data_IF_607853235458
#
_entry.id   IF_607853235458
#
_cell.length_a   1.000
_cell.length_b   1.000
_cell.length_c   1.000
_cell.angle_alpha   90.00
_cell.angle_beta   90.00
_cell.angle_gamma   90.00
#
_symmetry.space_group_name_H-M   'P 1'
#
loop_
_entity.id
_entity.type
_entity.pdbx_description
1 polymer ?
#
# COMPACT_ATOMS: atom_id res chain seq x y z
N UNK A 1 -17.99 -13.95 12.97
CA UNK A 1 -17.29 -14.82 13.33
C UNK A 1 -16.77 -15.93 12.26
N UNK A 2 -16.03 -15.71 11.72
CA UNK A 2 -15.52 -16.83 10.54
C UNK A 2 -15.65 -18.58 10.94
N UNK A 3 -15.52 -18.80 12.59
CA UNK A 3 -15.68 -19.93 12.99
C UNK A 3 -17.21 -20.55 12.59
N UNK A 4 -18.36 -19.35 12.56
CA UNK A 4 -19.50 -20.38 12.28
C UNK A 4 -19.61 -19.92 11.13
N UNK A 5 -20.18 -21.34 10.00
CA UNK A 5 -20.65 -22.11 8.55
C UNK A 5 -21.26 -20.99 7.96
N UNK A 6 -22.28 -20.49 8.55
CA UNK A 6 -23.54 -19.53 7.80
C UNK A 6 -22.76 -17.94 7.78
N UNK A 7 -22.37 -17.70 8.72
CA UNK A 7 -21.17 -15.87 8.38
C UNK A 7 -20.06 -16.12 8.24
N UNK A 8 -19.55 -17.60 7.76
CA UNK A 8 -18.08 -17.67 6.93
C UNK A 8 -19.04 -17.39 5.81
N UNK A 9 -20.04 -18.51 5.54
CA UNK A 9 -20.56 -18.40 3.95
C UNK A 9 -20.19 -16.60 3.49
N UNK A 10 -20.95 -16.41 4.19
CA UNK A 10 -21.22 -15.00 4.09
C UNK A 10 -20.63 -13.83 3.73
N UNK A 11 -19.28 -14.02 4.77
CA UNK A 11 -17.75 -13.27 4.60
C UNK A 11 -17.54 -13.37 3.57
N UNK A 12 -17.64 -14.69 3.02
CA UNK A 12 -16.23 -15.23 1.40
C UNK A 12 -17.29 -15.00 0.53
N UNK A 13 -17.93 -14.69 0.85
CA UNK A 13 -19.64 -14.56 -0.79
C UNK A 13 -18.79 -13.73 -1.78
N UNK A 14 -18.61 -13.77 -2.92
CA UNK A 14 -18.16 -13.22 -4.16
C UNK A 14 -16.80 -13.43 -4.04
N UNK A 15 -16.18 -13.72 -2.97
CA UNK A 15 -14.59 -12.97 -2.93
C UNK A 15 -14.22 -14.42 -4.05
N UNK A 16 -12.97 -14.47 -4.96
CA UNK A 16 -11.93 -14.79 -5.53
C UNK A 16 -11.62 -16.15 -4.74
N UNK A 17 -11.93 -17.49 -5.40
CA UNK A 17 -11.50 -18.35 -5.14
C UNK A 17 -9.85 -18.39 -4.71
N UNK A 18 -8.68 -18.93 -4.06
CA UNK A 18 -7.48 -18.85 -3.60
C UNK A 18 -6.78 -19.46 -4.80
N UNK A 19 -5.94 -19.01 -6.13
CA UNK A 19 -5.15 -19.75 -6.70
C UNK A 19 -6.25 -19.47 -8.18
N UNK A 20 -7.28 -18.41 -7.95
CA UNK A 20 -7.78 -18.09 -9.46
C UNK A 20 -6.87 -17.77 -10.34
N UNK A 21 -6.55 -17.92 -11.54
CA UNK A 21 -5.95 -17.28 -12.31
C UNK A 21 -6.15 -15.77 -12.53
N UNK A 22 -5.00 -14.97 -12.59
CA UNK A 22 -5.18 -13.60 -12.86
C UNK A 22 -4.25 -13.13 -14.16
N UNK A 23 -4.96 -12.65 -14.98
CA UNK A 23 -4.35 -12.43 -16.24
C UNK A 23 -3.88 -13.24 -16.95
N UNK A 24 -4.71 -14.37 -16.85
CA UNK A 24 -4.44 -16.03 -17.92
C UNK A 24 -3.03 -16.50 -16.63
N UNK A 25 -2.48 -16.25 -15.75
CA UNK A 25 -1.29 -17.09 -15.41
C UNK A 25 -2.16 -17.41 -13.47
N UNK A 26 -1.30 -18.58 -13.48
CA UNK A 26 -1.00 -18.86 -12.14
C UNK A 26 -1.02 -17.81 -11.15
N UNK A 27 -1.44 -17.56 -9.80
CA UNK A 27 -1.18 -16.72 -9.11
C UNK A 27 -0.18 -17.42 -8.10
N UNK A 28 0.90 -16.84 -8.20
CA UNK A 28 2.16 -17.47 -7.19
C UNK A 28 2.18 -17.42 -5.37
N UNK A 29 0.72 -16.04 -4.98
CA UNK A 29 0.32 -15.87 -3.88
C UNK A 29 -0.74 -16.95 -3.43
N UNK A 30 -0.98 -17.94 -4.24
CA UNK A 30 -2.12 -18.96 -3.85
C UNK A 30 -2.31 -19.74 -2.35
N UNK A 31 -0.20 -20.28 -2.09
CA UNK A 31 -0.03 -20.72 -0.62
C UNK A 31 -0.83 -19.40 0.74
N UNK A 32 -0.44 -18.16 0.53
CA UNK A 32 -1.31 -17.48 1.04
C UNK A 32 -2.42 -17.21 1.24
N UNK A 33 -3.07 -17.53 0.25
CA UNK A 33 -4.56 -17.48 0.35
C UNK A 33 -5.07 -18.87 0.68
N UNK A 34 -4.93 -20.10 0.12
CA UNK A 34 -4.97 -21.27 0.80
C UNK A 34 -4.77 -21.26 2.49
N UNK A 35 -3.55 -20.88 3.02
CA UNK A 35 -3.23 -20.23 4.39
C UNK A 35 -4.17 -19.61 4.82
N UNK A 36 -4.77 -18.35 4.44
CA UNK A 36 -5.67 -18.08 5.15
C UNK A 36 -6.79 -18.20 5.17
N UNK A 37 -7.71 -18.81 4.32
CA UNK A 37 -8.53 -19.11 4.31
C UNK A 37 -8.96 -20.40 5.47
N UNK A 38 -7.57 -21.30 5.32
CA UNK A 38 -7.96 -22.35 6.58
C UNK A 38 -7.37 -21.48 8.26
N UNK A 39 -7.11 -20.43 7.83
CA UNK A 39 -6.94 -19.85 9.43
C UNK A 39 -7.76 -18.84 9.54
N UNK A 40 -8.46 -18.45 9.07
CA UNK A 40 -9.52 -17.12 8.91
C UNK A 40 -10.19 -17.34 10.35
N UNK A 41 -10.26 -16.65 11.55
CA UNK A 41 -11.72 -16.70 12.24
C UNK A 41 -11.98 -15.33 12.91
N UNK A 42 -11.70 -14.57 11.90
CA UNK A 42 -12.41 -12.69 12.31
C UNK A 42 -12.13 -12.50 10.66
N UNK A 43 -13.10 -11.35 10.29
CA UNK A 43 -13.39 -10.56 9.28
C UNK A 43 -14.32 -9.68 9.57
N UNK A 44 -14.07 -8.54 8.79
CA UNK A 44 -15.34 -7.42 8.65
C UNK A 44 -15.76 -7.14 7.43
N UNK A 45 -17.26 -7.35 6.66
CA UNK A 45 -17.45 -7.19 5.52
C UNK A 45 -18.33 -5.64 5.59
N UNK A 46 -17.78 -4.32 4.86
CA UNK A 46 -18.68 -3.41 4.81
C UNK A 46 -19.06 -3.14 3.50
N UNK A 47 -20.43 -2.74 3.66
CA UNK A 47 -20.92 -2.27 2.01
C UNK A 47 -21.32 -0.96 2.62
N UNK A 48 -20.58 0.01 1.55
CA UNK A 48 -20.80 1.53 2.22
C UNK A 48 -21.70 2.14 0.26
N UNK A 49 -23.38 2.32 1.02
CA UNK A 49 -24.16 2.93 0.23
C UNK A 49 -24.99 4.12 0.35
N UNK A 50 -25.68 4.31 -1.14
CA UNK A 50 -26.26 5.60 -0.82
C UNK A 50 -27.45 5.25 0.23
N UNK A 51 -28.33 6.01 0.40
CA UNK A 51 -29.61 5.73 1.33
C UNK A 51 -30.67 6.94 0.61
N UNK A 52 -31.67 6.52 0.03
CA UNK A 52 -32.26 7.65 -0.48
C UNK A 52 -32.41 8.94 0.22
N UNK A 53 -32.31 9.28 1.25
CA UNK A 53 -32.47 9.83 2.33
C UNK A 53 -31.36 11.00 1.99
N UNK A 54 -29.72 10.36 1.18
CA UNK A 54 -29.32 11.38 0.99
C UNK A 54 -28.76 11.35 -0.28
N UNK A 55 -29.62 11.05 -1.65
CA UNK A 55 -29.33 11.65 -2.41
C UNK A 55 -30.12 13.14 -2.96
N UNK A 56 -30.70 13.68 -1.88
CA UNK A 56 -31.27 15.08 -1.65
C UNK A 56 -29.85 15.83 -1.42
N UNK A 57 -28.76 15.42 -0.27
CA UNK A 57 -27.48 16.25 0.02
C UNK A 57 -26.50 15.71 -0.95
N UNK A 58 -26.01 16.76 -1.72
CA UNK A 58 -24.61 16.95 -1.64
C UNK A 58 -23.83 15.87 -2.12
N UNK A 59 -22.74 15.14 -2.85
CA UNK A 59 -21.83 14.22 -2.60
C UNK A 59 -21.09 14.58 -0.96
N UNK A 60 -21.40 13.24 -0.40
CA UNK A 60 -20.84 13.09 0.99
C UNK A 60 -19.61 11.64 1.21
N UNK A 61 -18.79 12.40 1.36
CA UNK A 61 -17.49 11.80 1.85
C UNK A 61 -17.57 11.22 3.22
N UNK A 62 -17.41 9.49 2.92
CA UNK A 62 -17.85 8.75 4.22
C UNK A 62 -16.09 8.51 4.94
N UNK A 63 -16.13 8.68 6.02
CA UNK A 63 -14.41 8.68 6.66
C UNK A 63 -14.25 7.72 7.77
N UNK A 64 -13.70 6.37 7.45
CA UNK A 64 -13.27 5.52 8.37
C UNK A 64 -12.01 5.62 8.54
N UNK A 65 -11.68 5.04 10.09
CA UNK A 65 -10.59 4.67 10.48
C UNK A 65 -10.78 2.77 11.26
N UNK A 66 -9.72 1.97 10.64
CA UNK A 66 -9.56 0.89 11.01
C UNK A 66 -8.31 0.96 11.47
N UNK A 67 -8.61 0.22 13.10
CA UNK A 67 -7.41 0.34 13.57
C UNK A 67 -6.83 -1.52 13.93
N UNK A 68 -5.90 -2.03 13.04
CA UNK A 68 -5.60 -3.44 13.71
C UNK A 68 -4.95 -4.15 14.80
N UNK A 69 -5.03 -4.16 15.55
CA UNK A 69 -4.79 -4.50 16.87
C UNK A 69 -4.49 -6.25 16.92
N UNK A 70 -3.87 -6.96 17.13
CA UNK A 70 -3.49 -8.78 17.10
C UNK A 70 -3.99 -8.62 18.52
N UNK A 71 -4.13 -10.05 18.65
CA UNK A 71 -4.64 -10.12 19.77
C UNK A 71 -3.82 -12.09 20.37
N UNK A 72 -3.53 -12.93 19.48
CA UNK A 72 -3.26 -14.17 19.35
C UNK A 72 -1.21 -13.82 18.37
N UNK A 73 -1.09 -14.96 18.55
CA UNK A 73 0.56 -14.81 18.23
C UNK A 73 0.38 -15.31 16.37
N UNK A 74 -0.85 -16.30 16.19
CA UNK A 74 -1.08 -16.17 15.14
C UNK A 74 -2.24 -15.74 14.24
N UNK A 75 -2.62 -14.63 13.11
CA UNK A 75 -3.71 -14.49 12.82
C UNK A 75 -3.82 -14.25 11.21
N UNK A 76 -5.22 -14.18 10.80
CA UNK A 76 -5.43 -14.54 9.51
C UNK A 76 -6.42 -13.64 9.31
N UNK A 77 -6.51 -12.37 9.54
CA UNK A 77 -7.88 -11.57 8.97
C UNK A 77 -8.45 -11.21 7.72
N UNK A 78 -9.77 -11.02 7.68
CA UNK A 78 -10.49 -10.68 6.72
C UNK A 78 -11.21 -9.27 6.31
N UNK A 79 -10.32 -8.54 5.62
CA UNK A 79 -11.35 -7.55 5.25
C UNK A 79 -12.24 -7.36 3.84
N UNK A 80 -13.52 -6.87 4.08
CA UNK A 80 -13.47 -6.89 2.26
C UNK A 80 -15.00 -5.91 2.27
N UNK A 81 -14.40 -4.16 1.79
CA UNK A 81 -15.10 -3.38 0.91
C UNK A 81 -15.53 -3.50 -0.11
N UNK A 82 -17.48 -3.20 -0.10
CA UNK A 82 -17.87 -2.77 -1.28
C UNK A 82 -18.27 -1.40 -1.08
N UNK A 83 -17.79 -0.63 -2.28
CA UNK A 83 -18.33 0.92 -2.69
C UNK A 83 -19.43 0.47 -3.42
N UNK A 84 -21.02 1.36 -3.51
CA UNK A 84 -21.66 1.33 -4.57
C UNK A 84 -21.18 2.56 -5.41
N UNK A 85 -22.27 2.88 -5.94
CA UNK A 85 -22.26 3.39 -7.13
C UNK A 85 -21.46 5.00 -6.84
N UNK A 86 -20.61 5.89 -7.47
CA UNK A 86 -20.67 7.36 -7.21
C UNK A 86 -20.52 7.03 -5.63
N UNK A 87 -20.10 6.61 -4.84
CA UNK A 87 -19.56 6.79 -3.14
C UNK A 87 -18.12 7.19 -3.30
N UNK A 88 -18.17 7.92 -2.56
CA UNK A 88 -16.46 8.33 -1.72
C UNK A 88 -16.39 8.54 -0.64
N UNK A 89 -15.37 7.17 -0.21
CA UNK A 89 -14.46 6.96 0.99
C UNK A 89 -13.15 7.34 1.10
N UNK A 90 -13.31 7.80 2.67
CA UNK A 90 -12.00 8.07 2.77
C UNK A 90 -11.50 7.32 3.80
N UNK A 91 -10.33 5.86 3.77
CA UNK A 91 -10.12 5.22 4.92
C UNK A 91 -8.63 5.15 5.37
N UNK A 92 -8.44 5.23 6.49
CA UNK A 92 -7.16 5.46 7.40
C UNK A 92 -7.00 3.97 8.21
N UNK A 93 -5.72 2.66 7.59
CA UNK A 93 -5.91 1.98 8.00
C UNK A 93 -4.83 1.70 9.33
N UNK A 94 -4.42 1.40 10.77
CA UNK A 94 -3.12 1.30 11.52
C UNK A 94 -2.97 -0.21 11.40
N UNK A 95 -2.08 -0.29 11.66
CA UNK A 95 -1.48 -1.52 12.53
C UNK A 95 -0.26 -1.17 13.08
N UNK A 96 -1.46 -1.62 14.58
CA UNK A 96 -0.17 -1.08 16.18
C UNK A 96 -0.34 -2.52 16.41
N UNK A 97 1.06 -2.82 16.93
CA UNK A 97 0.88 -4.31 18.06
C UNK A 97 1.33 -3.19 19.24
N UNK A 98 0.84 -3.13 20.38
CA UNK A 98 1.01 -2.81 21.50
C UNK A 98 2.20 -3.44 22.09
N UNK A 99 3.17 -3.05 22.59
CA UNK A 99 4.08 -3.18 23.48
C UNK A 99 4.29 -3.55 25.09
N UNK A 100 3.30 -4.39 25.27
CA UNK A 100 3.02 -4.86 26.90
C UNK A 100 4.44 -5.78 26.93
N UNK A 101 5.22 -5.78 28.40
CA UNK A 101 6.14 -6.34 28.66
C UNK A 101 6.06 -7.68 28.57
N UNK A 102 7.07 -8.41 27.36
CA UNK A 102 6.75 -10.00 27.39
C UNK A 102 5.72 -10.33 26.46
N UNK A 103 5.16 -9.23 25.36
CA UNK A 103 4.63 -9.62 24.11
C UNK A 103 5.44 -10.56 23.27
N UNK A 104 4.94 -11.23 22.70
CA UNK A 104 5.83 -12.93 21.85
C UNK A 104 5.27 -12.16 20.42
N UNK A 105 6.48 -12.23 19.60
CA UNK A 105 6.07 -11.91 17.90
C UNK A 105 4.68 -12.65 17.77
N UNK A 106 4.24 -11.78 16.05
CA UNK A 106 3.00 -12.27 15.91
C UNK A 106 3.33 -12.52 14.52
N UNK A 107 2.87 -13.67 14.14
CA UNK A 107 2.85 -14.00 12.84
C UNK A 107 1.54 -13.67 11.62
N UNK A 108 1.00 -12.92 11.35
CA UNK A 108 -0.27 -11.63 10.48
C UNK A 108 -0.36 -12.37 8.76
N UNK A 109 -1.43 -13.14 8.37
CA UNK A 109 -1.85 -13.56 7.04
C UNK A 109 -3.01 -12.11 6.89
N UNK A 110 -3.05 -11.18 6.59
CA UNK A 110 -4.10 -10.65 6.12
C UNK A 110 -4.58 -10.02 4.75
N UNK A 111 -5.90 -10.59 4.29
CA UNK A 111 -6.29 -10.67 3.29
C UNK A 111 -7.95 -9.31 2.89
N UNK A 112 -7.29 -8.72 2.09
CA UNK A 112 -8.30 -7.29 2.00
C UNK A 112 -8.85 -7.02 0.40
N UNK A 113 -9.62 -7.34 0.20
CA UNK A 113 -10.73 -7.47 -0.71
C UNK A 113 -11.57 -6.35 -0.89
N UNK A 114 -11.30 -5.54 -1.81
CA UNK A 114 -12.28 -4.11 -2.07
C UNK A 114 -12.91 -4.23 -3.82
N UNK A 115 -13.87 -3.67 -3.37
CA UNK A 115 -15.01 -3.56 -4.60
C UNK A 115 -15.27 -2.12 -5.17
N UNK A 116 -15.02 -1.74 -6.15
CA UNK A 116 -15.68 0.08 -6.42
C UNK A 116 -16.51 -0.33 -7.25
N UNK A 117 -17.77 -0.12 -7.55
CA UNK A 117 -18.67 0.12 -8.30
C UNK A 117 -18.66 1.67 -8.66
N UNK A 118 -19.58 1.88 -10.38
CA UNK A 118 -19.62 2.86 -11.04
C UNK A 118 -19.14 4.43 -10.76
N UNK A 119 -18.45 4.78 -10.75
CA UNK A 119 -17.61 6.09 -10.01
C UNK A 119 -17.44 6.08 -8.81
N UNK A 120 -17.51 4.65 -8.09
CA UNK A 120 -16.80 5.02 -6.57
C UNK A 120 -15.23 5.50 -6.83
N UNK A 121 -15.18 6.24 -5.63
CA UNK A 121 -13.91 7.19 -5.24
C UNK A 121 -13.39 6.35 -3.39
N UNK A 122 -12.20 5.43 -3.80
CA UNK A 122 -11.44 4.94 -2.20
C UNK A 122 -10.15 5.69 -2.14
N UNK A 123 -10.18 6.57 -1.33
CA UNK A 123 -8.89 6.72 -0.58
C UNK A 123 -8.01 5.96 0.43
N UNK A 124 -7.15 5.58 0.39
CA UNK A 124 -6.90 4.15 1.64
C UNK A 124 -5.33 4.85 2.11
N UNK A 125 -5.23 5.86 3.20
CA UNK A 125 -3.68 5.91 3.85
C UNK A 125 -3.69 4.17 4.52
N UNK A 126 -2.75 3.72 4.66
CA UNK A 126 -2.23 2.14 5.33
C UNK A 126 -0.64 2.93 6.22
N UNK A 127 -0.50 2.99 7.64
CA UNK A 127 0.08 2.95 8.32
C UNK A 127 0.62 1.52 9.23
N UNK A 128 1.54 0.66 8.39
CA UNK A 128 2.26 -0.68 8.87
C UNK A 128 3.01 -0.72 9.76
N UNK A 129 3.40 -0.62 11.06
CA UNK A 129 4.52 -0.35 11.95
C UNK A 129 4.29 -1.45 12.84
N UNK A 130 4.69 -2.79 12.91
CA UNK A 130 4.42 -4.24 13.47
C UNK A 130 6.04 -3.99 14.45
N UNK A 131 6.04 -4.91 15.36
CA UNK A 131 6.84 -4.94 15.94
C UNK A 131 8.68 -5.81 15.09
N UNK A 132 9.55 -5.40 15.82
CA UNK A 132 10.85 -6.08 14.84
C UNK A 132 10.65 -7.83 15.14
N UNK A 133 9.91 -7.93 15.90
CA UNK A 133 9.74 -9.56 15.59
C UNK A 133 9.30 -10.39 14.32
N UNK A 134 8.24 -9.50 14.54
CA UNK A 134 6.74 -10.34 13.58
C UNK A 134 7.18 -10.25 12.55
N UNK A 135 6.19 -10.86 11.96
CA UNK A 135 6.08 -11.47 10.64
C UNK A 135 4.97 -11.20 9.96
N UNK A 136 4.34 -10.60 9.11
CA UNK A 136 3.25 -10.45 8.42
C UNK A 136 3.50 -10.05 6.63
N UNK A 137 1.95 -10.80 6.42
CA UNK A 137 1.96 -10.66 4.95
C UNK A 137 0.51 -10.12 4.17
N UNK A 138 0.09 -8.83 4.02
CA UNK A 138 -0.63 -8.61 3.89
C UNK A 138 -0.93 -8.49 1.99
N UNK A 139 -2.57 -8.76 1.85
CA UNK A 139 -2.54 -9.09 0.46
C UNK A 139 -3.86 -8.48 0.10
N UNK A 140 -3.91 -7.10 -1.08
CA UNK A 140 -4.89 -6.57 -1.24
C UNK A 140 -5.37 -6.72 -2.69
N UNK A 141 -6.66 -7.05 -2.81
CA UNK A 141 -7.38 -7.23 -3.96
C UNK A 141 -8.37 -6.44 -4.42
N UNK A 142 -8.12 -5.21 -5.53
CA UNK A 142 -9.10 -4.15 -5.66
C UNK A 142 -9.55 -4.47 -6.77
N UNK A 143 -10.74 -4.76 -7.19
CA UNK A 143 -11.51 -4.77 -8.60
C UNK A 143 -12.31 -2.95 -8.80
N UNK A 144 -11.82 -2.52 -10.30
CA UNK A 144 -12.34 -1.62 -10.21
C UNK A 144 -13.39 -1.10 -11.38
N UNK A 145 -14.30 -0.78 -10.95
CA UNK A 145 -15.91 -0.96 -12.29
C UNK A 145 -15.49 0.94 -13.36
N UNK A 146 -16.44 1.11 -13.69
CA UNK A 146 -16.49 2.30 -15.23
C UNK A 146 -16.49 3.52 -14.52
N UNK A 147 -15.01 4.30 -14.20
CA UNK A 147 -14.70 5.72 -13.55
C UNK A 147 -14.54 5.58 -12.16
N UNK A 148 -14.21 4.01 -11.82
CA UNK A 148 -13.97 3.94 -10.44
C UNK A 148 -12.64 4.73 -10.03
N UNK A 149 -12.15 5.01 -9.29
CA UNK A 149 -11.12 5.58 -8.76
C UNK A 149 -10.43 5.20 -7.42
N UNK A 150 -9.44 4.46 -7.45
CA UNK A 150 -8.42 4.15 -6.10
C UNK A 150 -7.00 4.68 -6.16
N UNK A 151 -6.87 5.58 -4.79
CA UNK A 151 -5.70 6.17 -4.58
C UNK A 151 -5.26 5.76 -3.14
N UNK A 152 -4.35 4.76 -2.82
CA UNK A 152 -3.54 4.47 -2.29
C UNK A 152 -1.81 5.23 -1.62
N UNK A 153 -1.92 4.56 -0.66
CA UNK A 153 -0.91 4.61 0.01
C UNK A 153 -0.49 4.13 1.55
N UNK A 154 0.94 3.27 0.96
CA UNK A 154 1.16 2.61 2.26
C UNK A 154 2.72 2.95 2.88
N UNK A 155 2.19 3.36 4.25
CA UNK A 155 3.61 3.70 4.90
C UNK A 155 4.26 2.50 5.98
N UNK A 156 5.45 2.10 5.02
CA UNK A 156 5.66 0.61 6.42
C UNK A 156 6.99 0.79 6.92
N UNK A 157 7.38 -0.19 8.11
CA UNK A 157 7.81 0.18 8.58
C UNK A 157 8.03 -1.00 9.93
N UNK A 158 9.34 -1.23 10.30
CA UNK A 158 9.88 -2.38 11.37
C UNK A 158 9.57 -4.03 10.80
N UNK A 159 9.14 -5.10 11.43
CA UNK A 159 9.11 -6.48 10.79
C UNK A 159 10.58 -6.95 10.89
N UNK A 160 10.04 -8.58 11.41
CA UNK A 160 11.48 -9.78 10.47
C UNK A 160 11.50 -9.49 9.17
N UNK A 161 10.04 -10.03 8.82
CA UNK A 161 9.84 -9.90 7.44
C UNK A 161 8.07 -9.08 7.19
N UNK A 162 7.96 -8.10 6.40
CA UNK A 162 6.98 -7.58 5.53
C UNK A 162 6.25 -8.24 4.43
N UNK A 163 5.42 -8.85 3.99
CA UNK A 163 5.13 -9.21 2.67
C UNK A 163 3.53 -7.72 2.43
N UNK A 164 3.93 -6.96 1.80
CA UNK A 164 2.64 -6.06 1.00
C UNK A 164 2.48 -6.37 -0.44
N UNK A 165 1.23 -7.22 -0.74
CA UNK A 165 1.03 -7.47 -2.15
C UNK A 165 -0.08 -7.12 -2.89
N UNK A 166 -0.06 -6.69 -3.60
CA UNK A 166 -1.36 -5.66 -4.42
C UNK A 166 -1.79 -6.05 -5.52
N UNK A 167 -2.99 -6.36 -5.57
CA UNK A 167 -3.57 -6.45 -7.29
C UNK A 167 -4.71 -5.38 -7.38
N UNK A 168 -4.37 -4.75 -8.41
CA UNK A 168 -5.86 -3.83 -9.08
C UNK A 168 -5.82 -4.34 -10.18
N UNK A 169 -7.22 -4.86 -10.12
CA UNK A 169 -8.19 -4.87 -11.39
C UNK A 169 -8.52 -3.98 -11.78
N UNK A 170 -7.99 -2.94 -13.04
CA UNK A 170 -8.68 -2.03 -13.83
C UNK A 170 -9.84 -2.92 -14.87
N UNK A 171 -10.45 -2.66 -14.22
CA UNK A 171 -12.16 -3.80 -15.37
C UNK A 171 -12.89 -2.78 -16.17
N UNK A 172 -13.61 -1.85 -15.33
CA UNK A 172 -13.98 -0.99 -15.88
C UNK A 172 -13.71 0.10 -16.99
N UNK A 173 -13.71 0.82 -18.27
CA UNK A 173 -13.33 1.73 -18.60
C UNK A 173 -13.28 3.10 -17.92
N UNK A 174 -12.22 4.08 -18.31
CA UNK A 174 -11.76 4.94 -17.25
C UNK A 174 -11.24 4.59 -15.49
N UNK A 175 -11.11 3.50 -15.62
CA UNK A 175 -10.98 3.31 -14.39
C UNK A 175 -9.71 3.85 -13.77
N UNK A 176 -9.32 4.48 -12.50
CA UNK A 176 -8.09 4.64 -12.50
C UNK A 176 -7.26 3.87 -11.00
N UNK A 177 -6.38 3.28 -10.81
CA UNK A 177 -5.66 3.27 -9.77
C UNK A 177 -4.24 3.89 -9.57
N UNK A 178 -3.95 4.51 -8.44
CA UNK A 178 -2.86 5.18 -8.19
C UNK A 178 -2.48 4.38 -6.95
N UNK A 179 -0.75 4.19 -6.50
CA UNK A 179 -0.53 3.38 -5.57
C UNK A 179 0.86 3.98 -5.44
N UNK A 180 0.85 4.77 -3.88
CA UNK A 180 1.97 5.17 -3.56
C UNK A 180 2.88 3.50 -2.04
N UNK A 181 3.94 3.61 -2.02
CA UNK A 181 4.67 2.76 -1.06
C UNK A 181 5.60 3.36 -0.52
N UNK A 182 5.80 3.87 0.44
CA UNK A 182 7.11 4.07 1.41
C UNK A 182 7.21 2.92 2.12
N UNK A 183 8.59 2.59 2.02
CA UNK A 183 9.04 1.51 2.80
C UNK A 183 10.09 2.07 3.52
N UNK A 184 10.71 1.99 5.32
CA UNK A 184 11.30 1.92 6.00
C UNK A 184 12.20 0.65 6.62
N UNK A 185 13.13 0.43 5.89
CA UNK A 185 13.82 -0.80 5.58
C UNK A 185 15.11 -0.59 7.15
N UNK A 186 14.88 -1.05 7.89
CA UNK A 186 16.13 -0.86 9.32
C UNK A 186 16.56 -2.47 9.88
N UNK A 187 15.82 -3.13 9.65
CA UNK A 187 16.19 -4.43 9.63
C UNK A 187 15.37 -5.61 9.21
N UNK A 188 15.85 -6.98 8.70
CA UNK A 188 14.93 -8.13 8.03
C UNK A 188 14.68 -7.58 6.93
N UNK A 189 13.36 -7.85 6.24
CA UNK A 189 13.17 -7.77 4.87
C UNK A 189 11.47 -7.47 5.11
N UNK A 190 11.45 -5.55 4.24
CA UNK A 190 10.47 -5.61 3.53
C UNK A 190 9.85 -5.66 1.98
N UNK A 191 9.12 -5.77 1.77
CA UNK A 191 8.36 -5.78 0.25
C UNK A 191 7.13 -5.15 -0.13
N UNK A 192 7.11 -4.56 -1.57
CA UNK A 192 6.03 -3.98 -1.97
C UNK A 192 6.05 -4.61 -3.03
N UNK A 193 5.18 -5.58 -3.44
CA UNK A 193 4.48 -6.30 -4.98
C UNK A 193 3.30 -5.29 -5.10
N UNK A 194 3.26 -5.14 -6.08
CA UNK A 194 1.98 -4.27 -6.98
C UNK A 194 1.92 -4.80 -8.42
N UNK A 195 0.60 -5.38 -8.69
CA UNK A 195 0.46 -5.71 -10.13
C UNK A 195 -0.95 -4.90 -10.34
N UNK A 196 -1.00 -4.30 -11.47
CA UNK A 196 -1.81 -4.00 -12.05
C UNK A 196 -2.57 -4.03 -13.42
N UNK A 197 -3.76 -4.60 -13.49
CA UNK A 197 -4.53 -5.19 -14.57
C UNK A 197 -5.48 -4.68 -15.19
N UNK A 198 -4.75 -3.94 -16.66
CA UNK A 198 -5.81 -3.18 -17.42
C UNK A 198 -6.55 -4.13 -18.46
N UNK A 199 -7.74 -4.03 -17.92
CA UNK A 199 -8.84 -5.28 -18.45
C UNK A 199 -9.53 -4.49 -19.36
N UNK A 200 -9.77 -2.94 -18.93
CA UNK A 200 -10.56 -2.24 -20.53
C UNK A 200 -9.35 -1.03 -20.92
N UNK A 201 -10.28 -0.11 -21.64
CA UNK A 201 -9.99 0.95 -22.49
C UNK A 201 -10.19 2.17 -21.57
N UNK A 202 -9.17 3.23 -21.80
CA UNK A 202 -9.03 4.48 -21.11
C UNK A 202 -8.79 4.19 -19.45
N UNK A 203 -8.16 3.49 -19.07
CA UNK A 203 -7.32 3.05 -17.84
C UNK A 203 -6.21 3.56 -17.52
N UNK A 204 -6.17 4.20 -16.31
CA UNK A 204 -4.69 4.77 -15.73
C UNK A 204 -4.27 4.39 -14.48
N UNK A 205 -2.94 4.22 -14.77
CA UNK A 205 -2.20 3.61 -13.21
C UNK A 205 -1.26 4.37 -13.13
N UNK A 206 -0.76 5.12 -12.18
CA UNK A 206 0.44 5.88 -11.34
C UNK A 206 0.87 5.43 -10.00
N UNK A 207 2.28 4.70 -10.21
CA UNK A 207 2.72 3.81 -9.20
C UNK A 207 4.20 4.47 -9.07
N UNK A 208 3.90 4.64 -7.45
CA UNK A 208 5.23 5.55 -6.99
C UNK A 208 5.81 4.66 -5.80
N UNK A 209 6.84 4.22 -5.67
CA UNK A 209 7.33 3.30 -5.01
C UNK A 209 8.82 3.94 -4.11
N UNK A 210 8.76 4.50 -2.66
CA UNK A 210 10.24 4.27 -2.28
C UNK A 210 10.42 3.65 -1.35
N UNK A 211 11.66 2.93 -1.11
CA UNK A 211 12.34 2.42 -0.05
C UNK A 211 13.55 3.24 0.43
N UNK A 212 13.43 3.23 1.60
CA UNK A 212 14.70 4.36 2.35
C UNK A 212 14.93 3.11 3.54
N UNK A 213 16.77 2.57 3.16
CA UNK A 213 16.83 2.14 4.16
C UNK A 213 18.11 1.76 4.87
N UNK A 214 18.53 0.97 5.73
CA UNK A 214 19.48 1.10 6.38
C UNK A 214 20.03 -0.61 7.11
N UNK A 215 21.66 -0.33 7.45
CA UNK A 215 22.54 -1.73 7.89
C UNK A 215 22.12 -2.65 7.46
N UNK A 216 21.78 -3.72 7.06
CA UNK A 216 22.16 -4.72 6.74
C UNK A 216 20.40 -5.23 5.68
N UNK A 217 19.87 -3.95 6.35
CA UNK A 217 18.43 -4.73 5.59
C UNK A 217 17.87 -4.75 4.29
N UNK A 218 17.08 -5.61 4.23
CA UNK A 218 16.77 -5.56 2.56
C UNK A 218 15.27 -5.05 1.94
N UNK A 219 15.24 -4.31 1.17
CA UNK A 219 13.65 -3.94 0.78
C UNK A 219 13.39 -4.26 -0.73
N UNK A 220 12.41 -4.60 -1.16
CA UNK A 220 11.95 -4.99 -2.17
C UNK A 220 11.10 -4.10 -2.43
N UNK A 221 10.93 -3.42 -4.06
CA UNK A 221 9.85 -2.69 -4.72
C UNK A 221 9.93 -3.32 -6.43
N UNK A 222 8.64 -3.90 -6.52
CA UNK A 222 8.29 -4.74 -7.55
C UNK A 222 6.63 -4.41 -8.00
N UNK A 223 6.97 -3.69 -9.13
CA UNK A 223 5.81 -3.25 -9.77
C UNK A 223 5.62 -3.96 -11.54
N UNK A 224 4.30 -4.51 -11.66
CA UNK A 224 4.01 -4.88 -13.07
C UNK A 224 2.58 -4.52 -13.14
N UNK A 225 2.88 -3.83 -14.57
CA UNK A 225 1.60 -3.87 -15.29
C UNK A 225 1.16 -4.33 -16.28
N UNK A 226 -0.11 -4.82 -16.37
CA UNK A 226 -0.05 -5.66 -17.89
C UNK A 226 -1.19 -5.31 -18.63
N UNK A 227 -0.97 -4.52 -19.70
CA UNK A 227 -1.94 -4.13 -21.13
C UNK A 227 -2.61 -5.27 -21.70
N UNK A 228 -4.29 -5.44 -21.47
CA UNK A 228 -4.69 -6.18 -22.29
C UNK A 228 -5.00 -5.96 -23.57
N UNK A 229 -5.00 -6.71 -24.75
CA UNK A 229 -5.34 -6.91 -26.14
C UNK A 229 -6.42 -5.59 -26.37
N UNK A 230 -7.69 -5.99 -25.79
CA UNK A 230 -8.65 -4.31 -25.62
C UNK A 230 -8.38 -3.27 -24.69
N UNK A 231 -7.43 -3.02 -24.47
CA UNK A 231 -7.35 -1.84 -23.37
C UNK A 231 -6.79 -0.91 -24.20
N UNK A 232 -7.59 -0.19 -24.92
CA UNK A 232 -7.04 1.24 -25.81
C UNK A 232 -6.52 2.05 -24.48
N UNK A 233 -5.99 3.06 -25.34
CA UNK A 233 -5.65 4.55 -24.24
C UNK A 233 -5.57 4.33 -22.41
N UNK A 234 -5.01 2.81 -22.87
CA UNK A 234 -4.27 2.61 -21.46
C UNK A 234 -3.19 3.52 -20.80
N UNK A 235 -3.02 4.07 -19.88
CA UNK A 235 -2.05 5.32 -19.52
C UNK A 235 -1.38 4.63 -18.16
N UNK A 236 -0.41 4.25 -18.43
CA UNK A 236 0.44 3.68 -17.19
C UNK A 236 2.18 4.87 -16.87
N UNK A 237 2.06 4.56 -16.07
CA UNK A 237 3.63 5.41 -15.00
C UNK A 237 3.99 4.83 -13.67
N UNK A 238 5.29 4.04 -13.90
CA UNK A 238 5.86 3.86 -12.60
C UNK A 238 7.05 4.40 -12.38
N UNK A 239 6.95 4.57 -10.97
CA UNK A 239 8.50 5.26 -10.52
C UNK A 239 8.90 4.73 -8.96
N UNK A 240 9.96 3.88 -9.25
CA UNK A 240 10.51 2.76 -8.11
C UNK A 240 12.33 3.80 -7.65
N UNK A 241 12.19 4.36 -6.22
CA UNK A 241 13.19 4.99 -6.22
C UNK A 241 13.74 4.22 -4.66
N UNK A 242 15.25 4.22 -4.61
CA UNK A 242 15.75 2.91 -3.35
C UNK A 242 16.98 4.18 -3.14
N UNK A 243 16.51 4.50 -1.61
CA UNK A 243 18.22 4.95 -1.21
C UNK A 243 18.70 4.35 0.02
N UNK A 244 20.10 3.89 0.03
CA UNK A 244 20.45 3.83 1.48
C UNK A 244 20.66 5.10 2.37
N UNK A 245 19.78 4.91 3.58
CA UNK A 245 20.09 5.72 4.56
C UNK A 245 21.49 5.49 5.74
N UNK A 246 22.08 4.31 5.52
CA UNK A 246 23.44 4.30 6.52
C UNK A 246 23.72 3.02 6.19
N UNK A 247 24.58 2.66 6.61
CA UNK A 247 25.32 0.92 6.10
C UNK A 247 25.15 0.70 4.52
N UNK A 248 24.88 -1.02 4.36
CA UNK A 248 24.81 -1.61 3.13
C UNK A 248 23.93 -2.44 3.28
N UNK A 249 22.18 -1.50 3.06
CA UNK A 249 21.42 -2.36 2.80
C UNK A 249 21.07 -2.72 1.18
N UNK A 250 20.17 -4.12 1.15
CA UNK A 250 20.41 -4.36 0.08
C UNK A 250 18.75 -3.89 -1.06
N UNK A 251 18.42 -3.32 -1.58
CA UNK A 251 17.92 -2.41 -2.62
C UNK A 251 17.31 -3.49 -3.59
N UNK A 252 16.15 -3.75 -4.40
CA UNK A 252 15.69 -4.67 -5.40
C UNK A 252 14.58 -3.86 -5.85
N UNK A 253 14.69 -3.02 -7.18
CA UNK A 253 14.17 -2.54 -7.54
C UNK A 253 13.71 -3.28 -8.75
N UNK A 254 12.41 -3.51 -9.67
CA UNK A 254 12.03 -4.37 -10.55
C UNK A 254 10.42 -3.75 -10.57
N UNK A 255 10.53 -2.62 -11.82
CA UNK A 255 9.43 -2.40 -12.67
C UNK A 255 9.59 -3.52 -13.66
N UNK A 256 8.16 -3.46 -14.45
CA UNK A 256 8.00 -4.87 -15.39
C UNK A 256 6.59 -4.02 -16.20
N UNK A 257 6.86 -4.25 -17.24
CA UNK A 257 5.20 -3.92 -18.61
C UNK A 257 5.38 -5.12 -19.08
N UNK A 258 4.09 -5.63 -19.16
CA UNK A 258 3.58 -6.41 -20.44
C UNK A 258 2.31 -5.73 -20.96
N UNK A 259 2.36 -5.46 -22.26
CA UNK A 259 1.78 -4.19 -23.39
C UNK A 259 1.77 -5.27 -24.09
N UNK A 260 -0.38 -5.38 -24.76
CA UNK A 260 -0.51 -6.25 -25.74
C UNK A 260 -1.31 -5.38 -26.58
N UNK A 261 -1.38 -4.10 -26.32
CA UNK A 261 -2.64 -3.00 -27.31
C UNK A 261 -0.88 -1.95 -27.59
N UNK A 262 -1.60 -1.60 -29.24
CA UNK A 262 -0.28 -0.47 -29.52
C UNK A 262 -0.82 0.85 -29.54
N UNK A 263 -2.01 1.71 -29.33
CA UNK A 263 -2.13 2.73 -28.61
C UNK A 263 -2.81 3.11 -27.07
N UNK A 264 -1.13 2.71 -26.60
CA UNK A 264 -1.61 3.37 -24.96
C UNK A 264 -0.20 4.27 -25.13
N UNK A 265 -0.03 4.77 -23.54
CA UNK A 265 1.05 5.34 -23.00
C UNK A 265 1.58 4.32 -21.87
N UNK A 266 3.20 3.80 -21.65
CA UNK A 266 3.55 3.47 -20.46
C UNK A 266 4.60 3.78 -20.19
N UNK A 267 5.14 4.59 -19.47
CA UNK A 267 6.09 4.92 -18.55
C UNK A 267 7.01 3.93 -17.43
N UNK A 268 7.89 3.97 -17.38
CA UNK A 268 8.77 3.08 -15.94
C UNK A 268 9.75 3.88 -15.64
N UNK A 269 10.21 3.53 -14.68
CA UNK A 269 11.35 4.25 -14.32
C UNK A 269 11.91 3.60 -12.60
N UNK A 270 13.13 3.34 -12.42
CA UNK A 270 13.98 3.06 -11.52
C UNK A 270 15.16 3.46 -11.06
N UNK A 271 15.31 4.06 -9.77
CA UNK A 271 16.16 4.82 -9.41
C UNK A 271 16.92 4.50 -8.18
N UNK A 272 18.06 4.39 -7.83
CA UNK A 272 18.90 4.05 -6.55
C UNK A 272 19.88 5.08 -6.75
N UNK A 273 20.23 5.10 -5.19
CA UNK A 273 21.48 6.09 -4.99
C UNK A 273 21.23 6.47 -3.46
N UNK A 274 21.86 7.60 -3.17
CA UNK A 274 22.40 8.44 -2.18
C UNK A 274 21.60 9.49 -1.74
N UNK A 275 21.12 9.75 -0.60
CA UNK A 275 20.64 11.00 -0.54
C UNK A 275 21.42 12.11 -0.96
N UNK A 276 20.88 13.15 -1.27
CA UNK A 276 20.84 14.41 -2.28
C UNK A 276 22.02 15.40 -1.18
N UNK A 277 23.29 15.07 -1.47
CA UNK A 277 24.34 15.22 -0.60
C UNK A 277 24.60 17.36 -1.35
N UNK A 278 24.25 17.28 -2.03
CA UNK A 278 24.39 19.39 -2.71
C UNK A 278 23.50 19.64 -1.92
N UNK A 279 22.17 19.44 -1.42
CA UNK A 279 21.16 19.69 -1.00
C UNK A 279 21.22 19.78 0.68
N UNK A 280 22.39 18.61 0.96
CA UNK A 280 22.23 18.69 2.20
C UNK A 280 23.57 19.72 2.66
N UNK A 281 24.41 19.65 2.07
CA UNK A 281 25.57 20.49 2.12
C UNK A 281 24.64 22.13 2.36
N UNK A 282 24.16 22.68 1.44
CA UNK A 282 23.05 23.70 1.11
C UNK A 282 22.67 24.52 2.48
N UNK A 283 21.57 23.02 3.12
CA UNK A 283 20.58 23.46 4.28
C UNK A 283 21.95 23.39 5.29
N UNK A 284 22.84 22.85 5.32
CA UNK A 284 24.51 23.15 6.49
C UNK A 284 24.17 24.37 6.15
N UNK A 285 25.11 24.97 5.42
CA UNK A 285 25.39 26.71 5.05
C UNK A 285 24.27 27.24 5.84
N UNK A 286 23.13 26.70 5.89
CA UNK A 286 21.90 27.68 6.35
C UNK A 286 22.15 27.71 7.83
N UNK A 287 22.98 27.03 8.57
CA UNK A 287 23.07 26.55 9.75
C UNK A 287 22.42 25.46 10.47
N UNK A 288 21.62 24.68 9.50
CA UNK A 288 20.97 23.50 10.20
C UNK A 288 22.51 22.51 10.39
N UNK A 289 22.03 21.80 11.79
CA UNK A 289 23.18 20.51 11.90
C UNK A 289 22.89 19.97 10.78
N UNK A 290 23.55 18.50 10.69
CA UNK A 290 23.37 17.63 9.57
C UNK A 290 22.49 16.70 9.92
N UNK A 291 21.86 15.95 10.84
CA UNK A 291 20.82 15.06 11.52
C UNK A 291 19.89 15.92 10.95
N UNK A 292 19.43 17.50 11.26
CA UNK A 292 18.32 18.36 11.09
C UNK A 292 18.36 18.80 9.61
N UNK A 293 19.43 18.88 9.01
CA UNK A 293 18.90 18.61 7.23
C UNK A 293 18.57 17.45 6.52
N UNK A 294 19.25 16.19 6.88
CA UNK A 294 18.89 15.00 6.38
C UNK A 294 17.35 14.91 6.97
N UNK A 295 16.52 14.98 8.10
CA UNK A 295 15.59 14.39 8.73
C UNK A 295 14.53 15.33 7.64
N UNK A 296 14.95 16.55 7.22
CA UNK A 296 14.13 18.08 6.30
C UNK A 296 13.64 17.11 4.93
N UNK A 297 14.90 16.80 4.30
CA UNK A 297 14.83 16.32 3.05
C UNK A 297 14.49 15.36 2.89
N UNK A 298 14.65 14.19 3.79
CA UNK A 298 13.76 12.56 3.78
C UNK A 298 12.47 12.91 3.84
N UNK A 299 12.09 14.08 4.69
CA UNK A 299 10.63 14.43 4.43
C UNK A 299 9.90 15.01 3.77
N UNK A 300 10.70 16.16 3.39
CA UNK A 300 10.33 16.82 1.83
C UNK A 300 9.89 15.59 0.61
N UNK A 301 10.80 14.54 0.19
CA UNK A 301 10.90 13.44 -0.22
C UNK A 301 10.05 12.70 -0.33
N UNK A 302 9.04 12.52 1.23
CA UNK A 302 8.79 10.92 1.48
C UNK A 302 7.35 11.96 1.48
N UNK A 303 6.35 13.33 1.74
CA UNK A 303 5.74 14.24 1.62
C UNK A 303 5.21 13.88 0.03
N UNK A 304 6.53 14.68 -0.88
CA UNK A 304 5.70 14.65 -2.20
C UNK A 304 5.47 13.44 -2.87
N UNK A 305 6.41 12.40 -1.89
CA UNK A 305 5.62 11.21 -2.84
C UNK A 305 3.95 10.79 -2.42
N UNK A 306 3.97 10.77 -1.27
CA UNK A 306 2.58 11.05 -0.99
C UNK A 306 1.41 12.21 -2.01
N UNK A 307 1.83 13.12 -1.85
CA UNK A 307 0.87 14.30 -2.74
C UNK A 307 1.04 13.79 -3.93
N UNK A 308 1.70 13.07 -4.75
CA UNK A 308 1.56 12.77 -6.10
C UNK A 308 0.68 11.77 -6.30
N UNK A 309 0.37 10.53 -5.09
CA UNK A 309 -0.86 9.87 -5.16
C UNK A 309 -1.72 9.83 -4.87
N UNK A 310 -2.29 11.40 -4.07
CA UNK A 310 -4.06 11.39 -3.28
C UNK A 310 -4.15 13.08 -4.69
N UNK A 311 -5.25 12.94 -4.83
CA UNK A 311 -5.80 14.45 -5.59
C UNK A 311 -6.15 15.40 -4.70
N UNK A 312 -5.14 15.89 -3.38
CA UNK A 312 -5.40 17.45 -3.13
C UNK A 312 -4.82 17.20 -1.81
N UNK A 313 -4.07 18.15 -1.23
CA UNK A 313 -3.66 18.37 0.08
C UNK A 313 -4.53 18.67 1.18
N UNK A 314 -5.82 18.93 0.84
CA UNK A 314 -6.65 18.59 1.58
C UNK A 314 -7.15 17.28 2.11
N UNK A 315 -6.96 15.81 1.20
CA UNK A 315 -7.26 14.21 1.57
C UNK A 315 -5.99 14.28 2.64
N UNK A 316 -4.36 14.44 2.60
CA UNK A 316 -3.75 14.78 3.14
C UNK A 316 -4.11 14.48 4.24
N UNK A 317 -4.50 16.00 4.69
CA UNK A 317 -4.77 16.14 6.22
C UNK A 317 -5.99 15.53 6.76
N UNK A 318 -7.07 15.26 6.11
CA UNK A 318 -8.30 14.24 6.43
C UNK A 318 -7.66 12.73 6.84
N UNK A 319 -6.64 12.41 6.01
CA UNK A 319 -6.15 11.20 6.37
C UNK A 319 -4.80 11.16 7.73
N UNK A 320 -4.62 12.27 7.72
CA UNK A 320 -3.65 12.58 9.34
C UNK A 320 -2.53 12.02 8.48
N UNK A 321 -2.00 12.02 7.39
CA UNK A 321 -0.56 11.96 6.71
C UNK A 321 0.51 12.34 7.19
N UNK A 322 0.55 13.75 7.62
CA UNK A 322 1.54 14.54 7.75
C UNK A 322 2.43 13.44 9.29
N UNK A 323 1.48 13.51 10.44
CA UNK A 323 1.69 12.86 12.04
C UNK A 323 2.25 11.74 11.49
N UNK A 324 1.39 10.65 10.80
CA UNK A 324 1.95 9.50 10.56
C UNK A 324 3.24 9.24 9.86
N UNK A 325 3.55 10.29 8.75
CA UNK A 325 4.86 10.43 7.85
C UNK A 325 5.81 10.82 8.77
N UNK A 326 6.04 12.16 9.56
CA UNK A 326 6.46 12.61 10.53
C UNK A 326 7.26 11.63 11.19
N UNK A 327 6.62 10.54 12.19
CA UNK A 327 6.80 9.59 13.09
C UNK A 327 7.56 8.12 12.61
N UNK A 328 7.12 7.97 11.38
CA UNK A 328 7.79 6.62 10.63
C UNK A 328 9.37 7.81 10.15
N UNK A 329 9.51 8.60 9.93
CA UNK A 329 10.46 9.34 8.92
C UNK A 329 11.71 9.37 10.54
N UNK A 330 11.42 10.25 11.83
CA UNK A 330 11.92 10.34 12.94
C UNK A 330 12.01 8.86 13.39
N UNK A 331 11.31 7.42 13.50
CA UNK A 331 11.90 6.51 13.91
C UNK A 331 13.09 6.30 12.82
N UNK A 332 13.18 6.01 11.64
CA UNK A 332 13.99 5.33 10.69
C UNK A 332 15.28 6.20 10.59
N UNK A 333 15.26 7.27 10.86
CA UNK A 333 16.86 8.72 10.69
C UNK A 333 17.21 7.67 12.41
N UNK A 334 16.32 7.85 13.37
CA UNK A 334 17.33 7.57 14.62
C UNK A 334 17.79 6.80 14.44
N UNK A 335 16.93 5.19 13.71
CA UNK A 335 17.60 3.94 14.03
C UNK A 335 19.00 3.86 13.48
N UNK A 336 18.93 4.57 11.97
CA UNK A 336 20.11 4.81 11.35
C UNK A 336 21.25 5.24 12.14
N UNK A 337 20.64 6.29 12.44
CA UNK A 337 22.14 7.33 13.62
C UNK A 337 23.10 6.06 14.53
N UNK A 338 21.76 5.40 15.23
CA UNK A 338 22.54 4.68 16.63
C UNK A 338 23.29 3.33 16.19
N UNK A 339 23.42 3.17 14.87
CA UNK A 339 23.91 2.50 13.91
C UNK A 339 25.19 2.33 13.97
N UNK A 340 25.54 4.47 13.49
CA UNK A 340 26.38 4.25 12.43
C UNK A 340 27.55 4.50 13.93
N UNK A 341 27.06 4.85 14.94
CA UNK A 341 28.20 5.11 16.25
C UNK A 341 28.66 3.91 16.75
N UNK A 342 28.10 2.36 16.57
CA UNK A 342 28.51 1.77 17.55
C UNK A 342 28.95 0.68 16.11
#
# INVERSE_FOLDING_TARGET
DAADPTQRAELLAGLPAPGAPVDGAADDAAPFAWAHRALCRQGLRLTIGRTPASERGGPRVVSLALRHRPRSAVEAPLLVLDLAAGVHCVLVETHEHETAAGSQPIVQNLQIHVRLAEGATLQHLRSVAPQPGDRIAHHLHLRAARGARFEQATIAAGSQYQLHRHLLELQGPGAVGRSAALLFADTGAIEQQLRVAHQAGGTTSAVEMLALASGSARAVLNARARIAPGAAEANVHQRLSGIPTGGQPKLVLRPHLEILHDQVQATHGATWGALPEEEIFYARQRGLDERTARHLIVEGMTQALLQRCFSGDAVLRALGADALLHEAVARHLKAAEERDRG
#
